data_IF_951222286289
#
_entry.id   IF_951222286289
#
_cell.length_a   1.000
_cell.length_b   1.000
_cell.length_c   1.000
_cell.angle_alpha   90.00
_cell.angle_beta   90.00
_cell.angle_gamma   90.00
#
_symmetry.space_group_name_H-M   'P 1'
#
loop_
_entity.id
_entity.type
_entity.pdbx_description
1 polymer ?
#
# COMPACT_ATOMS: atom_id res chain seq x y z
N UNK A 1 -11.41 -15.28 -23.70
CA UNK A 1 -10.12 -14.42 -23.24
C UNK A 1 -9.98 -15.50 -21.97
N UNK A 2 -8.89 -16.24 -22.45
CA UNK A 2 -8.21 -17.46 -22.24
C UNK A 2 -8.02 -17.98 -20.94
N UNK A 3 -7.83 -18.78 -20.87
CA UNK A 3 -7.46 -19.74 -19.91
C UNK A 3 -6.26 -19.65 -18.69
N UNK A 4 -5.33 -18.92 -19.48
CA UNK A 4 -4.17 -18.07 -18.61
C UNK A 4 -4.46 -17.35 -17.61
N UNK A 5 -5.80 -17.06 -17.62
CA UNK A 5 -5.48 -16.10 -16.22
C UNK A 5 -5.68 -16.54 -14.96
N UNK A 6 -6.30 -17.64 -15.22
CA UNK A 6 -6.82 -19.04 -13.99
C UNK A 6 -5.72 -19.37 -13.33
N UNK A 7 -4.44 -20.00 -14.04
CA UNK A 7 -3.23 -20.28 -13.21
C UNK A 7 -2.43 -19.71 -11.96
N UNK A 8 -3.14 -18.36 -12.83
CA UNK A 8 -2.03 -17.19 -11.48
C UNK A 8 -3.16 -17.54 -10.35
N UNK A 9 -4.38 -17.55 -10.20
CA UNK A 9 -5.42 -17.42 -9.59
C UNK A 9 -5.17 -18.77 -8.42
N UNK A 10 -5.15 -19.85 -9.66
CA UNK A 10 -4.74 -21.17 -8.94
C UNK A 10 -3.81 -21.36 -7.86
N UNK A 11 -2.75 -20.75 -8.40
CA UNK A 11 -0.96 -20.92 -7.92
C UNK A 11 -1.40 -19.86 -7.24
N UNK A 12 -2.00 -19.10 -7.08
CA UNK A 12 -2.47 -17.88 -5.56
C UNK A 12 -3.09 -18.38 -4.75
N UNK A 13 -3.92 -19.28 -4.55
CA UNK A 13 -4.77 -20.35 -3.93
C UNK A 13 -3.92 -21.14 -3.15
N UNK A 14 -2.44 -21.61 -3.60
CA UNK A 14 -1.81 -22.27 -2.88
C UNK A 14 -0.77 -21.76 -2.22
N UNK A 15 0.24 -20.55 -3.20
CA UNK A 15 1.36 -20.04 -2.31
C UNK A 15 1.08 -18.26 -2.53
N UNK A 16 -0.11 -18.35 -2.53
CA UNK A 16 0.06 -16.38 -2.44
C UNK A 16 -0.64 -16.34 -1.41
N UNK A 17 0.00 -14.47 -1.15
CA UNK A 17 -0.52 -13.91 0.33
C UNK A 17 -1.89 -14.19 0.61
N UNK A 18 -2.67 -13.86 1.80
CA UNK A 18 -3.88 -14.17 2.37
C UNK A 18 -4.16 -13.23 2.78
N UNK A 19 -5.76 -12.69 2.79
CA UNK A 19 -6.40 -11.86 2.58
C UNK A 19 -7.94 -12.31 2.52
N UNK A 20 -8.51 -11.76 4.32
CA UNK A 20 -10.14 -12.33 4.44
C UNK A 20 -10.71 -11.07 4.19
N UNK A 21 -11.84 -11.76 3.56
CA UNK A 21 -13.44 -10.43 4.07
C UNK A 21 -14.20 -10.86 5.01
N UNK A 22 -14.38 -10.58 5.88
CA UNK A 22 -15.26 -10.88 6.95
C UNK A 22 -16.67 -10.25 6.79
N UNK A 23 -17.39 -11.00 6.80
CA UNK A 23 -18.88 -10.97 6.50
C UNK A 23 -19.81 -10.82 7.13
N UNK A 24 -19.56 -11.11 8.53
CA UNK A 24 -20.17 -11.45 9.98
C UNK A 24 -21.53 -9.80 10.39
N UNK A 25 -21.32 -9.25 9.49
CA UNK A 25 -21.60 -7.57 9.89
C UNK A 25 -23.27 -7.18 9.10
N UNK A 26 -23.94 -8.66 8.35
CA UNK A 26 -25.33 -8.21 7.84
C UNK A 26 -26.25 -7.33 8.92
N UNK A 27 -26.32 -7.63 10.46
CA UNK A 27 -27.36 -6.90 10.92
C UNK A 27 -27.17 -5.29 11.65
N UNK A 28 -25.81 -4.81 10.76
CA UNK A 28 -25.26 -3.60 10.60
C UNK A 28 -25.47 -3.17 9.42
N UNK A 29 -26.02 -3.11 8.23
CA UNK A 29 -26.44 -2.96 6.91
C UNK A 29 -27.85 -2.70 6.60
N UNK A 30 -27.86 -1.92 5.97
CA UNK A 30 -29.41 -2.24 5.33
C UNK A 30 -29.19 -2.39 3.74
N UNK A 31 -30.00 -2.83 2.98
CA UNK A 31 -30.09 -3.82 1.94
C UNK A 31 -29.62 -2.93 0.85
N UNK A 32 -29.28 -1.26 0.76
CA UNK A 32 -28.80 -0.93 -0.30
C UNK A 32 -27.31 -0.54 0.05
N UNK A 33 -26.64 -0.81 1.19
CA UNK A 33 -25.44 -0.91 1.69
C UNK A 33 -24.98 -2.43 1.55
N UNK A 34 -25.56 -3.15 1.73
CA UNK A 34 -25.10 -4.49 1.50
C UNK A 34 -25.06 -4.89 -0.58
N UNK A 35 -25.84 -4.73 -0.89
CA UNK A 35 -25.50 -4.21 -2.23
C UNK A 35 -24.40 -3.40 -3.04
N UNK A 36 -24.14 -2.74 -2.45
CA UNK A 36 -23.08 -1.03 -2.73
C UNK A 36 -21.87 -2.10 -1.93
N UNK A 37 -21.67 -3.19 -0.50
CA UNK A 37 -20.51 -3.80 -0.21
C UNK A 37 -20.66 -4.93 -1.41
N UNK A 38 -21.55 -5.43 -1.94
CA UNK A 38 -21.39 -6.61 -3.02
C UNK A 38 -20.94 -6.21 -4.21
N UNK A 39 -20.99 -4.85 -4.59
CA UNK A 39 -20.53 -4.10 -5.53
C UNK A 39 -19.03 -3.80 -5.99
N UNK A 40 -19.04 -3.40 -4.21
CA UNK A 40 -16.88 -3.11 -3.72
C UNK A 40 -16.57 -4.57 -4.29
N UNK A 41 -17.10 -5.82 -3.80
CA UNK A 41 -16.35 -7.08 -3.95
C UNK A 41 -16.03 -7.25 -5.36
N UNK A 42 -17.02 -6.76 -5.99
CA UNK A 42 -17.01 -7.46 -7.62
C UNK A 42 -15.63 -6.66 -8.27
N UNK A 43 -15.93 -5.61 -7.84
CA UNK A 43 -14.11 -4.83 -8.17
C UNK A 43 -13.03 -5.47 -7.48
N UNK A 44 -12.96 -6.01 -6.29
CA UNK A 44 -11.93 -6.81 -5.35
C UNK A 44 -11.64 -8.00 -6.56
N UNK A 45 -12.39 -8.61 -6.63
CA UNK A 45 -12.39 -10.01 -7.60
C UNK A 45 -11.76 -9.62 -9.20
N UNK A 46 -12.14 -8.64 -9.46
CA UNK A 46 -11.48 -7.78 -11.03
C UNK A 46 -10.16 -7.66 -10.96
N UNK A 47 -9.92 -6.83 -9.78
CA UNK A 47 -8.25 -6.31 -9.21
C UNK A 47 -7.34 -7.19 -8.94
N UNK A 48 -7.81 -8.59 -8.10
CA UNK A 48 -7.10 -9.55 -7.77
C UNK A 48 -6.92 -10.32 -9.18
N UNK A 49 -7.86 -10.71 -9.82
CA UNK A 49 -7.89 -11.27 -11.48
C UNK A 49 -6.87 -11.08 -11.98
N UNK A 50 -6.41 -9.49 -11.88
CA UNK A 50 -5.52 -8.63 -12.85
C UNK A 50 -3.94 -8.65 -12.13
N UNK A 51 -3.96 -8.88 -10.88
CA UNK A 51 -2.78 -8.70 -10.07
C UNK A 51 -1.79 -9.40 -10.66
N UNK A 52 -0.82 -9.22 -10.82
CA UNK A 52 0.50 -10.03 -11.18
C UNK A 52 0.93 -11.03 -10.19
N UNK A 53 0.61 -10.88 -8.80
CA UNK A 53 0.66 -11.96 -8.22
C UNK A 53 -0.86 -11.77 -7.11
N UNK A 54 -1.68 -12.55 -7.14
CA UNK A 54 -2.87 -12.35 -7.13
C UNK A 54 -2.72 -12.83 -5.31
N UNK A 55 -3.94 -12.26 -4.73
CA UNK A 55 -3.81 -12.63 -2.99
C UNK A 55 -5.52 -14.15 -3.25
N UNK A 56 -4.43 -15.00 -2.21
CA UNK A 56 -5.88 -15.91 -1.97
C UNK A 56 -6.79 -15.68 -1.14
N UNK A 57 -7.85 -15.56 -1.72
CA UNK A 57 -8.82 -14.49 -0.95
C UNK A 57 -9.74 -15.87 -0.29
N UNK A 58 -10.14 -15.28 1.31
CA UNK A 58 -11.40 -15.74 1.89
C UNK A 58 -12.48 -15.23 2.39
N UNK A 59 -13.50 -15.28 2.48
CA UNK A 59 -14.62 -14.83 2.46
C UNK A 59 -15.15 -15.64 3.92
N UNK A 60 -15.87 -14.95 5.15
CA UNK A 60 -15.72 -15.65 6.03
C UNK A 60 -17.03 -14.76 6.93
N UNK A 61 -17.25 -15.60 7.41
CA UNK A 61 -18.60 -14.97 8.31
C UNK A 61 -20.14 -15.56 7.59
N UNK A 62 -19.60 -15.70 6.21
CA UNK A 62 -20.81 -15.95 5.08
C UNK A 62 -21.77 -16.73 5.56
N UNK A 63 -22.96 -16.33 6.50
CA UNK A 63 -23.88 -17.67 6.41
C UNK A 63 -24.77 -18.04 5.55
N UNK A 64 -25.36 -19.17 5.57
CA UNK A 64 -26.27 -19.58 4.39
C UNK A 64 -27.72 -18.69 5.05
N UNK A 65 -28.26 -18.36 3.64
CA UNK A 65 -29.49 -17.78 3.89
C UNK A 65 -29.29 -16.36 4.13
N UNK A 66 -28.17 -15.76 4.49
CA UNK A 66 -27.94 -14.26 5.10
C UNK A 66 -27.79 -13.29 3.65
N UNK A 67 -28.66 -12.08 3.96
CA UNK A 67 -28.77 -11.15 3.01
C UNK A 67 -27.81 -10.95 2.31
N UNK A 68 -26.31 -11.01 2.79
CA UNK A 68 -24.99 -10.81 1.79
C UNK A 68 -24.78 -12.02 0.68
N UNK A 69 -25.05 -13.00 1.43
CA UNK A 69 -25.06 -14.60 0.41
C UNK A 69 -26.09 -14.00 -0.90
N UNK A 70 -27.32 -13.89 -0.21
CA UNK A 70 -27.82 -13.85 -1.47
C UNK A 70 -27.98 -12.92 -2.14
N UNK A 71 -27.65 -11.75 -1.89
CA UNK A 71 -27.16 -10.40 -2.70
C UNK A 71 -26.04 -10.96 -3.57
N UNK A 72 -24.94 -11.56 -3.40
CA UNK A 72 -23.79 -12.00 -3.82
C UNK A 72 -24.29 -12.87 -5.12
N UNK A 73 -24.87 -13.95 -4.94
CA UNK A 73 -25.64 -14.90 -5.89
C UNK A 73 -26.21 -14.03 -6.94
N UNK A 74 -26.81 -13.39 -6.78
CA UNK A 74 -27.81 -12.54 -7.20
C UNK A 74 -27.35 -11.31 -8.41
N UNK A 75 -25.93 -10.70 -7.78
CA UNK A 75 -25.51 -9.79 -8.31
C UNK A 75 -24.23 -10.71 -9.28
N UNK A 76 -23.77 -11.29 -8.57
CA UNK A 76 -22.35 -12.28 -9.17
C UNK A 76 -22.59 -13.18 -10.62
N UNK A 77 -23.81 -13.18 -10.15
CA UNK A 77 -24.76 -14.93 -11.02
C UNK A 77 -24.50 -16.11 -10.87
N UNK A 78 -24.45 -16.86 -12.15
CA UNK A 78 -23.48 -18.06 -12.38
C UNK A 78 -21.89 -18.38 -12.33
N UNK A 79 -21.22 -17.63 -12.00
CA UNK A 79 -20.16 -17.01 -11.68
C UNK A 79 -19.55 -17.48 -10.15
N UNK A 80 -20.76 -17.19 -9.69
CA UNK A 80 -20.31 -17.29 -7.93
C UNK A 80 -19.45 -19.10 -7.64
N UNK A 81 -20.29 -19.81 -8.10
CA UNK A 81 -19.84 -20.87 -7.94
C UNK A 81 -18.74 -21.41 -8.72
N UNK A 82 -18.02 -20.86 -9.11
CA UNK A 82 -16.75 -20.66 -10.13
C UNK A 82 -15.83 -20.10 -9.70
N UNK A 83 -16.12 -19.01 -8.50
CA UNK A 83 -14.71 -18.55 -8.27
C UNK A 83 -13.90 -18.92 -7.79
N UNK A 84 -12.73 -18.48 -7.60
CA UNK A 84 -11.25 -19.38 -6.98
C UNK A 84 -10.85 -18.47 -5.46
N UNK A 85 -11.86 -18.57 -4.76
CA UNK A 85 -12.39 -18.22 -3.23
C UNK A 85 -12.70 -18.98 -2.25
N UNK A 86 -12.01 -18.84 -1.22
CA UNK A 86 -11.84 -20.33 -0.43
C UNK A 86 -13.69 -19.16 0.10
N UNK A 87 -14.69 -19.99 0.56
CA UNK A 87 -16.15 -19.56 1.39
C UNK A 87 -16.49 -19.67 2.84
N UNK A 88 -16.97 -19.72 3.29
CA UNK A 88 -17.02 -20.16 4.86
C UNK A 88 -18.16 -19.36 5.65
N UNK A 89 -18.90 -19.94 6.41
CA UNK A 89 -19.90 -19.61 7.58
C UNK A 89 -19.12 -19.30 8.28
N UNK A 90 -17.67 -19.69 8.79
CA UNK A 90 -17.34 -19.59 10.27
C UNK A 90 -16.33 -18.12 10.45
N UNK A 91 -16.18 -17.56 11.66
CA UNK A 91 -15.83 -16.28 11.62
C UNK A 91 -13.80 -16.59 11.14
N UNK A 92 -12.93 -15.30 10.80
CA UNK A 92 -11.75 -15.46 10.23
C UNK A 92 -11.01 -15.98 11.47
N UNK A 93 -11.45 -15.51 12.68
CA UNK A 93 -10.59 -15.80 14.23
C UNK A 93 -10.42 -17.29 14.46
N UNK A 94 -11.40 -18.30 14.04
CA UNK A 94 -11.78 -19.56 14.17
C UNK A 94 -11.10 -20.26 13.10
N UNK A 95 -10.82 -19.82 11.58
CA UNK A 95 -9.89 -20.12 10.51
C UNK A 95 -8.78 -19.91 10.60
N UNK A 96 -8.21 -19.15 10.92
CA UNK A 96 -6.60 -18.98 11.25
C UNK A 96 -6.11 -19.03 12.31
N UNK A 97 -5.05 -19.05 12.31
CA UNK A 97 -3.94 -18.32 13.82
C UNK A 97 -4.02 -17.55 13.87
N UNK A 98 -4.49 -17.39 15.60
CA UNK A 98 -4.37 -15.88 16.01
C UNK A 98 -3.42 -14.87 15.66
N UNK A 99 -2.01 -15.16 15.96
CA UNK A 99 -0.84 -14.32 15.23
C UNK A 99 -0.70 -14.16 14.14
N UNK A 100 -1.35 -14.62 13.37
CA UNK A 100 -1.17 -14.21 11.26
C UNK A 100 -1.97 -13.52 11.53
N UNK A 101 -3.09 -13.23 11.89
CA UNK A 101 -4.23 -12.16 11.70
C UNK A 101 -3.87 -10.62 12.31
N UNK A 102 -3.74 -9.78 11.42
CA UNK A 102 -4.03 -8.50 11.33
C UNK A 102 -5.93 -7.62 11.04
N UNK A 103 -6.25 -7.33 11.76
CA UNK A 103 -7.99 -6.55 11.37
C UNK A 103 -6.86 -5.38 10.70
N UNK A 104 -8.00 -5.22 9.42
CA UNK A 104 -7.80 -3.41 9.51
C UNK A 104 -9.08 -2.39 9.12
N UNK A 105 -8.61 -1.85 10.09
CA UNK A 105 -9.21 -0.83 10.79
C UNK A 105 -9.13 0.79 10.89
N UNK A 106 -9.63 1.38 10.34
CA UNK A 106 -9.27 2.75 10.26
C UNK A 106 -9.46 3.83 11.71
N UNK A 107 -10.04 2.82 12.59
CA UNK A 107 -10.41 3.56 14.17
C UNK A 107 -8.91 3.04 14.76
N UNK A 108 -8.44 1.80 14.65
CA UNK A 108 -6.86 1.20 15.26
C UNK A 108 -5.52 2.56 15.93
N UNK A 109 -5.37 2.36 16.85
CA UNK A 109 -4.18 3.16 17.06
C UNK A 109 -2.58 2.73 16.60
N UNK A 110 -2.98 1.76 16.44
CA UNK A 110 -1.76 1.27 15.65
C UNK A 110 -1.70 1.33 13.91
N UNK A 111 -0.37 2.03 13.57
CA UNK A 111 -0.58 2.27 12.27
C UNK A 111 0.53 1.03 11.55
N UNK A 112 -0.12 0.37 10.79
CA UNK A 112 0.24 -0.66 9.73
C UNK A 112 1.46 0.31 9.10
N UNK A 113 2.82 -0.21 9.08
CA UNK A 113 3.96 0.39 8.61
C UNK A 113 4.57 -0.72 7.52
N UNK A 114 4.38 -1.96 7.62
CA UNK A 114 4.47 -3.14 6.75
C UNK A 114 3.87 -3.73 6.01
N UNK A 115 3.81 -4.24 4.78
CA UNK A 115 2.88 -5.69 4.55
C UNK A 115 4.02 -7.23 4.65
N UNK A 116 3.09 -7.79 5.75
CA UNK A 116 3.94 -9.34 5.89
C UNK A 116 2.99 -10.10 5.14
N UNK A 117 4.04 -10.78 3.49
CA UNK A 117 3.00 -11.92 3.11
C UNK A 117 2.94 -13.10 4.22
N UNK A 118 3.39 -13.51 5.40
CA UNK A 118 2.84 -14.31 6.49
C UNK A 118 1.65 -14.21 7.30
N UNK A 119 0.97 -12.99 7.09
CA UNK A 119 0.37 -12.69 7.43
C UNK A 119 -0.96 -12.90 6.83
N UNK A 120 -2.33 -12.74 7.89
CA UNK A 120 -3.64 -12.65 7.08
C UNK A 120 -4.32 -11.68 7.39
N UNK A 121 -4.48 -10.75 6.30
CA UNK A 121 -4.99 -9.04 6.11
C UNK A 121 -6.71 -9.40 6.47
N UNK A 122 -7.20 -8.87 7.56
CA UNK A 122 -8.89 -9.27 7.31
C UNK A 122 -9.47 -7.81 7.47
N UNK A 123 -10.01 -7.58 6.33
CA UNK A 123 -10.62 -6.71 5.76
C UNK A 123 -12.22 -6.76 6.29
N UNK A 124 -12.94 -5.88 7.25
CA UNK A 124 -14.71 -5.72 6.93
C UNK A 124 -15.34 -6.24 5.94
N UNK A 125 -16.35 -6.23 5.79
CA UNK A 125 -16.92 -6.40 4.62
C UNK A 125 -18.36 -5.79 5.06
N UNK A 126 -18.07 -4.34 5.56
CA UNK A 126 -18.54 -3.28 5.84
C UNK A 126 -18.85 -2.29 5.54
N UNK A 127 -20.34 -1.96 4.86
CA UNK A 127 -20.66 -0.72 4.09
C UNK A 127 -21.63 0.10 4.93
N UNK A 128 -20.53 1.70 5.48
CA UNK A 128 -21.49 2.69 6.68
C UNK A 128 -22.35 4.07 5.87
N UNK A 129 -22.31 3.40 4.44
CA UNK A 129 -22.52 5.01 3.77
C UNK A 129 -23.25 6.17 4.35
N UNK A 130 -24.48 5.70 5.18
CA UNK A 130 -25.16 6.76 5.37
C UNK A 130 -24.62 7.10 6.93
N UNK A 131 -24.47 6.86 7.84
CA UNK A 131 -23.66 6.66 9.36
C UNK A 131 -22.76 6.21 9.56
N UNK A 132 -21.55 6.80 9.67
CA UNK A 132 -20.05 6.26 10.04
C UNK A 132 -20.34 5.66 11.02
N UNK A 133 -19.92 4.01 11.29
CA UNK A 133 -19.87 3.14 12.56
C UNK A 133 -18.84 2.53 12.90
N UNK A 134 -18.34 3.87 13.74
CA UNK A 134 -17.08 4.02 14.30
C UNK A 134 -16.69 2.94 15.33
N UNK A 135 -15.92 1.74 15.15
CA UNK A 135 -15.13 1.31 16.12
C UNK A 135 -16.19 -0.35 16.11
N UNK A 136 -16.81 -0.45 15.36
CA UNK A 136 -17.84 -2.12 15.08
C UNK A 136 -16.51 -2.89 14.72
N UNK A 137 -15.79 -2.72 13.83
CA UNK A 137 -14.67 -3.24 13.45
C UNK A 137 -12.97 -3.92 14.23
N UNK A 138 -13.12 -2.30 15.47
CA UNK A 138 -12.12 -2.53 16.05
C UNK A 138 -12.64 -3.29 17.24
N UNK A 139 -13.82 -3.10 17.44
CA UNK A 139 -14.22 -3.97 18.70
C UNK A 139 -14.93 -4.82 18.73
N UNK A 140 -14.82 -5.37 17.53
CA UNK A 140 -14.18 -7.21 17.10
C UNK A 140 -12.73 -7.60 17.25
N UNK A 141 -12.09 -6.65 16.46
CA UNK A 141 -10.33 -7.72 16.73
C UNK A 141 -10.18 -7.31 17.99
N UNK A 142 -10.92 -6.19 18.87
CA UNK A 142 -10.04 -6.09 20.33
C UNK A 142 -11.05 -7.36 21.29
N UNK A 143 -12.18 -8.18 20.56
CA UNK A 143 -12.96 -9.28 21.49
C UNK A 143 -12.19 -10.46 21.38
N UNK A 144 -11.48 -10.33 20.43
CA UNK A 144 -11.09 -11.84 20.27
C UNK A 144 -9.69 -11.55 20.34
N UNK A 145 -9.01 -10.55 20.86
CA UNK A 145 -8.00 -10.29 20.84
C UNK A 145 -6.85 -10.70 19.88
N UNK A 146 -7.16 -9.90 18.78
CA UNK A 146 -5.68 -10.38 17.60
C UNK A 146 -5.45 -8.96 16.76
N UNK A 147 -3.97 -8.79 16.74
CA UNK A 147 -3.38 -7.79 15.84
C UNK A 147 -4.56 -6.70 15.37
N UNK A 148 -4.30 -5.43 15.22
CA UNK A 148 -5.06 -4.64 14.19
C UNK A 148 -4.33 -3.12 14.23
N UNK A 149 -4.80 -2.80 12.65
CA UNK A 149 -4.00 -1.94 12.38
C UNK A 149 -4.81 -0.94 11.12
N UNK A 150 -4.43 0.35 10.82
CA UNK A 150 -5.10 1.29 10.27
C UNK A 150 -3.71 1.73 9.49
N UNK A 151 -4.20 1.52 8.22
CA UNK A 151 -3.44 2.27 6.94
C UNK A 151 -2.88 3.79 7.48
N UNK A 152 -1.75 4.06 7.04
CA UNK A 152 -0.49 5.21 7.45
C UNK A 152 -1.56 6.53 6.70
N UNK A 153 -2.61 6.66 6.38
CA UNK A 153 -3.00 7.71 5.52
C UNK A 153 -2.43 9.19 6.00
N UNK A 154 -2.57 9.78 7.10
CA UNK A 154 -2.40 10.79 7.87
C UNK A 154 -0.56 10.54 7.81
N UNK A 155 0.30 9.75 7.59
CA UNK A 155 1.14 9.86 7.70
C UNK A 155 1.98 10.58 6.13
N UNK A 156 1.55 9.87 4.83
CA UNK A 156 1.54 9.99 3.79
C UNK A 156 0.77 11.10 2.67
N UNK A 157 -0.67 11.24 3.00
CA UNK A 157 -1.47 12.40 2.72
C UNK A 157 -2.10 13.47 3.16
N UNK A 158 -1.90 14.46 2.57
CA UNK A 158 -2.67 15.92 3.03
C UNK A 158 -4.16 15.87 3.05
N UNK A 159 -4.66 14.73 3.53
CA UNK A 159 -6.69 14.50 4.16
C UNK A 159 -7.18 16.15 4.39
N UNK A 160 -7.82 16.12 3.08
CA UNK A 160 -9.24 17.23 3.05
C UNK A 160 -10.43 16.77 3.00
N UNK A 161 -10.91 15.90 2.57
CA UNK A 161 -12.33 15.85 2.54
C UNK A 161 -12.56 14.04 3.08
N UNK A 162 -14.00 14.19 3.61
CA UNK A 162 -14.44 12.78 3.61
C UNK A 162 -13.93 11.87 4.68
N UNK A 163 -14.61 10.68 5.36
CA UNK A 163 -13.97 9.86 5.94
C UNK A 163 -12.66 9.08 5.50
N UNK A 164 -11.61 8.54 6.29
CA UNK A 164 -10.73 7.97 5.91
C UNK A 164 -10.80 6.44 6.08
N UNK A 165 -12.47 5.98 6.28
CA UNK A 165 -12.70 5.00 6.04
C UNK A 165 -12.64 4.54 4.26
N UNK A 166 -12.06 3.82 3.73
CA UNK A 166 -11.68 3.12 2.21
C UNK A 166 -12.60 2.24 2.02
N UNK A 167 -12.95 2.11 0.93
CA UNK A 167 -13.56 0.98 0.61
C UNK A 167 -13.07 -0.25 0.12
N UNK A 168 -13.48 -1.55 0.22
CA UNK A 168 -13.28 -2.83 0.21
C UNK A 168 -12.04 -2.92 -1.10
N UNK A 169 -12.69 -2.80 -2.27
CA UNK A 169 -11.70 -2.82 -3.13
C UNK A 169 -10.77 -1.45 -3.20
N UNK A 170 -10.68 -0.53 -2.71
CA UNK A 170 -9.41 0.65 -2.65
C UNK A 170 -8.53 -0.29 -1.79
N UNK A 171 -8.69 -0.74 -0.03
CA UNK A 171 -8.21 -1.70 0.22
C UNK A 171 -6.95 -2.64 -0.32
N UNK A 172 -8.09 -3.32 -0.82
CA UNK A 172 -7.19 -4.34 -1.76
C UNK A 172 -6.27 -3.96 -2.58
N UNK A 173 -6.56 -2.83 -3.23
CA UNK A 173 -5.54 -2.70 -4.16
C UNK A 173 -4.10 -1.85 -3.87
N UNK A 174 -4.75 -1.13 -2.36
CA UNK A 174 -3.44 -0.65 -1.55
C UNK A 174 -2.25 -1.75 -1.20
N UNK A 175 -3.06 -3.21 -0.74
CA UNK A 175 -2.92 -4.19 -0.25
C UNK A 175 -1.79 -5.30 -1.35
N UNK A 176 -2.66 -5.15 -2.73
CA UNK A 176 -1.50 -5.52 -3.85
C UNK A 176 -0.33 -4.39 -4.20
N UNK A 177 -0.59 -3.51 -4.11
CA UNK A 177 0.85 -2.88 -4.32
C UNK A 177 1.56 -2.77 -2.98
N UNK A 178 1.40 -2.61 -2.22
CA UNK A 178 2.06 -2.81 -1.10
C UNK A 178 3.04 -4.33 -1.14
N UNK A 179 2.16 -5.63 -1.51
CA UNK A 179 2.44 -6.46 -1.98
C UNK A 179 4.05 -6.89 -2.70
N UNK A 180 3.61 -6.10 -4.20
CA UNK A 180 4.54 -5.98 -4.96
C UNK A 180 5.61 -4.81 -4.78
N UNK A 181 5.43 -3.66 -4.21
CA UNK A 181 6.84 -2.59 -4.07
C UNK A 181 7.12 -2.33 -2.67
N UNK A 182 6.38 -2.69 -1.73
CA UNK A 182 6.92 -2.11 0.03
C UNK A 182 6.32 -1.08 -0.09
N UNK A 183 6.40 0.10 -1.03
CA UNK A 183 5.89 1.48 -1.21
C UNK A 183 4.69 1.96 -0.68
N UNK A 184 4.79 2.51 0.06
CA UNK A 184 3.20 3.19 0.72
C UNK A 184 3.15 4.56 -0.01
N UNK A 185 3.99 5.23 -0.67
CA UNK A 185 4.11 6.72 -1.50
C UNK A 185 3.30 5.72 -3.13
N UNK A 186 3.63 4.46 -3.40
CA UNK A 186 2.87 3.66 -4.43
C UNK A 186 1.43 3.15 -4.47
N UNK A 187 1.76 2.71 -3.41
CA UNK A 187 -0.13 2.59 -2.53
C UNK A 187 -1.23 3.33 -2.54
N UNK A 188 -0.94 4.11 -1.93
CA UNK A 188 -1.94 5.05 -1.49
C UNK A 188 -2.29 5.86 -2.67
N UNK A 189 -1.31 5.50 -4.35
CA UNK A 189 -1.79 6.19 -5.46
C UNK A 189 -3.16 5.82 -5.88
N UNK A 190 -3.37 4.69 -4.84
CA UNK A 190 -5.34 3.79 -4.73
C UNK A 190 -6.01 4.44 -4.12
N UNK A 191 -5.78 5.35 -3.62
CA UNK A 191 -6.78 6.47 -2.68
C UNK A 191 -7.22 7.59 -4.13
N UNK A 192 -8.51 8.03 -3.23
CA UNK A 192 -9.37 8.78 -4.36
C UNK A 192 -8.99 10.18 -4.41
N UNK A 193 -7.93 10.60 -4.72
CA UNK A 193 -7.15 12.20 -5.44
C UNK A 193 -8.70 13.01 -4.62
N UNK A 194 -10.26 12.76 -5.15
CA UNK A 194 -10.65 13.79 -4.49
C UNK A 194 -10.90 14.08 -2.74
N UNK A 195 -10.10 13.06 -1.96
CA UNK A 195 -10.09 12.85 -0.73
C UNK A 195 -8.93 13.73 -0.04
N UNK A 196 -7.74 14.10 -1.18
CA UNK A 196 -6.80 14.74 -0.83
C UNK A 196 -5.85 15.75 -1.47
N UNK A 197 -4.98 16.82 -1.11
CA UNK A 197 -4.61 17.83 -2.00
C UNK A 197 -3.43 16.77 -2.68
N UNK A 198 -3.33 15.56 -1.77
CA UNK A 198 -1.82 15.50 -3.08
C UNK A 198 -0.69 14.45 -1.57
N UNK A 199 0.60 14.10 -1.53
CA UNK A 199 1.55 13.44 -0.83
C UNK A 199 1.98 14.83 0.01
N UNK A 200 2.02 14.17 1.03
CA UNK A 200 3.10 15.16 2.06
C UNK A 200 4.87 15.22 1.54
N UNK A 201 5.20 16.03 1.91
CA UNK A 201 6.82 16.28 1.58
C UNK A 201 7.38 15.27 2.17
N UNK A 202 8.50 14.70 2.30
CA UNK A 202 9.80 13.58 2.95
C UNK A 202 10.25 14.16 3.76
N UNK A 203 10.31 15.24 4.23
CA UNK A 203 10.82 16.14 5.34
C UNK A 203 9.36 16.48 6.65
N UNK A 204 8.07 15.77 6.29
CA UNK A 204 6.88 16.21 6.85
C UNK A 204 6.95 14.70 7.30
N UNK A 205 6.87 13.57 6.31
CA UNK A 205 6.50 12.45 6.61
C UNK A 205 8.18 11.99 7.50
N UNK A 206 9.36 12.32 7.47
CA UNK A 206 9.91 11.32 8.22
C UNK A 206 9.90 12.63 9.86
N UNK A 207 9.52 13.41 9.79
CA UNK A 207 9.46 14.39 11.43
C UNK A 207 8.42 12.68 11.96
N UNK A 208 7.09 12.94 11.18
CA UNK A 208 6.14 11.66 11.86
C UNK A 208 6.48 10.74 12.04
N UNK A 209 7.34 10.09 11.03
CA UNK A 209 7.95 8.69 11.67
C UNK A 209 9.15 8.57 12.80
N UNK A 210 9.47 9.90 12.98
CA UNK A 210 10.44 9.99 14.13
C UNK A 210 9.58 10.23 15.27
N UNK A 211 8.19 10.60 15.41
CA UNK A 211 7.20 10.70 16.58
C UNK A 211 7.12 9.56 17.04
N UNK A 212 6.97 9.19 15.72
CA UNK A 212 5.84 7.57 16.07
C UNK A 212 7.18 6.61 17.05
N UNK A 213 8.61 6.18 15.96
CA UNK A 213 9.63 5.73 16.77
C UNK A 213 10.25 6.38 18.20
N UNK A 214 9.56 7.42 18.53
CA UNK A 214 9.88 7.80 19.75
C UNK A 214 9.00 7.52 20.73
N UNK A 215 7.60 7.58 20.12
CA UNK A 215 6.45 6.75 21.24
C UNK A 215 6.80 5.11 21.48
N UNK A 216 7.19 4.55 20.06
CA UNK A 216 7.22 3.20 19.98
C UNK A 216 8.82 2.47 19.38
N UNK A 217 9.77 2.65 20.28
CA UNK A 217 11.05 2.25 19.80
C UNK A 217 11.35 0.78 19.16
N UNK A 218 10.53 0.23 19.17
CA UNK A 218 10.07 -0.68 18.29
C UNK A 218 10.52 -0.58 16.67
N UNK A 219 9.80 0.05 16.60
CA UNK A 219 9.59 0.55 15.43
C UNK A 219 11.25 0.95 14.32
N UNK A 220 11.65 1.19 15.03
CA UNK A 220 13.31 1.77 14.52
C UNK A 220 14.00 0.58 13.55
N UNK A 221 13.32 -0.54 14.27
CA UNK A 221 14.26 -1.71 13.51
C UNK A 221 13.43 -2.08 12.24
N UNK A 222 12.46 -1.64 12.26
CA UNK A 222 11.34 -1.56 10.72
C UNK A 222 11.91 -0.91 10.01
N UNK A 223 11.62 0.78 10.09
CA UNK A 223 12.08 1.74 9.71
C UNK A 223 13.82 1.44 9.26
N UNK A 224 14.37 1.01 9.43
CA UNK A 224 15.84 0.52 8.80
C UNK A 224 16.06 -0.20 8.31
N UNK A 225 15.35 -0.95 8.78
CA UNK A 225 15.17 -2.36 7.02
C UNK A 225 14.53 -2.02 6.06
N UNK A 226 13.92 -0.90 6.11
CA UNK A 226 12.91 -0.69 4.75
C UNK A 226 13.82 0.33 4.27
N UNK A 227 15.02 1.49 4.74
CA UNK A 227 16.18 2.20 4.19
C UNK A 227 16.99 1.46 3.18
N UNK A 228 17.13 0.10 3.84
CA UNK A 228 18.15 -0.65 3.39
C UNK A 228 17.26 -1.94 2.06
N UNK A 229 16.32 -1.94 2.54
CA UNK A 229 15.40 -2.33 1.08
C UNK A 229 15.50 -1.40 -0.03
N UNK A 230 15.42 -0.01 0.24
CA UNK A 230 15.24 1.02 -0.63
C UNK A 230 16.41 1.18 -1.92
N UNK A 231 17.36 1.19 -0.79
CA UNK A 231 18.96 1.43 -1.07
C UNK A 231 19.27 0.46 -1.86
N UNK A 232 19.33 -1.07 -1.83
CA UNK A 232 19.74 -2.43 -2.33
C UNK A 232 18.72 -1.93 -3.64
N UNK A 233 17.40 -1.70 -4.36
CA UNK A 233 16.39 -1.35 -4.87
C UNK A 233 17.15 -0.75 -5.49
N UNK A 234 17.65 0.55 -5.63
CA UNK A 234 18.13 1.49 -6.18
C UNK A 234 19.65 1.06 -7.18
N UNK A 235 20.27 0.56 -6.07
CA UNK A 235 21.44 -0.49 -6.52
C UNK A 235 20.62 -1.61 -7.76
N UNK A 236 20.13 -1.94 -7.49
CA UNK A 236 19.63 -3.22 -8.68
C UNK A 236 19.31 -2.27 -9.78
N UNK A 237 18.63 -1.24 -9.70
CA UNK A 237 17.64 -0.39 -10.74
C UNK A 237 19.19 0.26 -11.67
N UNK A 238 20.30 0.86 -10.85
CA UNK A 238 21.33 1.61 -11.71
C UNK A 238 22.36 0.47 -12.04
N UNK A 239 22.18 -1.00 -11.30
CA UNK A 239 22.88 -1.84 -11.87
C UNK A 239 22.16 -2.39 -13.15
N UNK A 240 21.34 -2.79 -13.66
CA UNK A 240 20.00 -2.94 -14.38
C UNK A 240 20.22 -2.02 -15.91
N UNK A 241 20.27 -0.76 -15.64
CA UNK A 241 20.48 0.25 -16.63
C UNK A 241 22.03 0.59 -16.89
N UNK A 242 23.19 0.22 -16.31
CA UNK A 242 24.44 0.34 -16.65
C UNK A 242 24.78 -1.19 -17.44
N UNK A 243 24.13 -2.18 -17.07
CA UNK A 243 24.20 -3.62 -18.29
C UNK A 243 23.02 -3.07 -19.48
N UNK A 244 22.01 -2.78 -19.11
CA UNK A 244 21.59 -2.55 -20.59
C UNK A 244 22.44 -1.03 -21.60
N UNK A 245 22.51 -0.44 -20.88
CA UNK A 245 23.39 0.85 -21.48
C UNK A 245 25.19 -0.29 -21.77
N UNK A 246 25.65 -1.04 -21.00
CA UNK A 246 26.75 -1.87 -21.65
C UNK A 246 26.29 -3.02 -22.70
N UNK A 247 25.26 -3.62 -22.52
CA UNK A 247 24.95 -4.56 -23.80
C UNK A 247 24.09 -3.43 -25.22
N UNK A 248 24.03 -2.24 -25.08
CA UNK A 248 23.62 -1.26 -26.19
C UNK A 248 24.97 -0.87 -26.59
N UNK A 249 25.99 -0.73 -26.22
CA UNK A 249 27.04 -0.20 -26.48
C UNK A 249 28.28 -1.81 -26.96
N UNK A 250 27.82 -2.97 -26.90
CA UNK A 250 28.19 -3.89 -27.18
C UNK A 250 27.51 -4.52 -28.84
N UNK A 251 25.93 -3.52 -28.69
CA UNK A 251 26.04 -3.83 -30.10
C UNK A 251 26.10 -3.17 -31.25
N UNK A 252 26.14 -1.56 -30.51
CA UNK A 252 26.96 -0.73 -31.81
C UNK A 252 28.05 -0.44 -31.90
N UNK A 253 28.64 -1.57 -31.64
CA UNK A 253 30.00 -1.93 -31.95
C UNK A 253 29.93 -3.26 -33.53
N UNK A 254 29.05 -3.91 -33.49
CA UNK A 254 29.04 -4.76 -34.63
C UNK A 254 27.75 -4.38 -35.85
N UNK A 255 27.21 -3.64 -35.34
CA UNK A 255 26.46 -2.75 -37.05
C UNK A 255 27.16 -1.55 -37.26
N UNK A 256 27.36 -1.23 -38.14
CA UNK A 256 27.06 -0.73 -39.66
C UNK A 256 28.66 -0.38 -39.98
N UNK A 257 28.94 -0.80 -41.82
CA UNK A 257 29.51 0.19 -42.71
C UNK A 257 28.91 0.27 -43.97
N UNK A 258 28.26 1.92 -43.35
CA UNK A 258 27.53 2.32 -44.66
C UNK A 258 29.04 2.73 -46.23
N UNK A 259 28.66 2.17 -47.28
CA UNK A 259 29.79 3.14 -48.18
C UNK A 259 28.56 3.99 -48.34
N UNK A 260 28.72 5.44 -48.73
CA UNK A 260 28.35 7.32 -48.62
C UNK A 260 28.99 7.36 -50.02
N UNK A 261 27.72 6.94 -51.08
CA UNK A 261 28.27 8.46 -52.46
C UNK A 261 28.00 9.15 -51.91
N UNK A 262 28.64 10.25 -52.57
CA UNK A 262 29.00 11.82 -52.20
C UNK A 262 27.52 12.64 -51.97
N UNK A 263 26.43 12.20 -52.79
CA UNK A 263 25.19 12.72 -52.70
C UNK A 263 24.62 13.59 -51.61
N UNK A 264 24.75 12.42 -50.73
CA UNK A 264 23.80 12.72 -49.50
C UNK A 264 24.18 13.72 -48.35
N UNK A 265 24.96 14.21 -48.51
CA UNK A 265 26.14 14.86 -47.93
C UNK A 265 25.20 16.88 -47.43
N UNK A 266 24.10 17.03 -48.21
CA UNK A 266 23.32 18.43 -48.12
C UNK A 266 22.48 18.74 -47.88
N UNK A 267 21.42 17.85 -46.76
CA UNK A 267 20.22 17.95 -45.83
C UNK A 267 20.22 17.93 -44.54
N UNK A 268 21.25 18.98 -43.98
CA UNK A 268 21.35 18.23 -42.32
C UNK A 268 21.94 19.68 -41.78
N UNK A 269 22.40 21.16 -42.33
CA UNK A 269 22.49 22.07 -42.10
C UNK A 269 21.11 23.29 -41.89
N UNK A 270 20.32 23.33 -40.88
CA UNK A 270 19.29 24.21 -40.46
C UNK A 270 18.29 23.67 -39.74
N UNK A 271 18.52 24.31 -38.47
CA UNK A 271 17.59 24.53 -37.27
C UNK A 271 18.87 24.53 -35.89
N UNK A 272 19.19 25.22 -35.35
CA UNK A 272 19.83 25.57 -34.28
C UNK A 272 19.27 27.31 -34.17
N UNK A 273 17.93 26.64 -32.91
CA UNK A 273 17.54 27.74 -32.44
C UNK A 273 17.87 27.42 -30.84
N UNK A 274 18.31 28.05 -30.02
CA UNK A 274 18.64 27.96 -28.86
C UNK A 274 17.26 28.92 -28.35
N UNK A 275 16.72 28.62 -27.44
CA UNK A 275 15.77 29.94 -26.26
C UNK A 275 15.90 29.16 -24.72
N UNK A 276 16.62 29.11 -24.44
CA UNK A 276 16.71 28.58 -22.83
C UNK A 276 15.46 29.79 -22.24
N UNK A 277 14.11 29.32 -21.90
CA UNK A 277 13.73 29.32 -20.54
C UNK A 277 13.35 28.49 -19.59
N UNK A 278 14.17 28.74 -18.32
CA UNK A 278 14.32 27.57 -17.81
C UNK A 278 12.86 27.31 -16.84
N UNK A 279 12.05 25.76 -16.99
CA UNK A 279 11.39 25.28 -16.46
C UNK A 279 12.15 24.67 -15.33
N UNK A 280 12.21 24.78 -14.11
CA UNK A 280 12.57 24.06 -12.62
C UNK A 280 11.46 22.93 -13.33
N UNK A 281 12.34 21.86 -13.83
CA UNK A 281 11.91 20.33 -13.22
C UNK A 281 12.09 19.89 -12.01
N UNK A 282 11.28 20.36 -11.40
CA UNK A 282 10.83 19.88 -9.86
C UNK A 282 11.05 17.92 -10.08
N UNK A 283 12.11 17.38 -9.90
CA UNK A 283 12.68 16.01 -9.56
C UNK A 283 12.11 15.35 -8.47
N UNK A 284 11.07 14.67 -8.12
CA UNK A 284 10.44 14.05 -6.63
C UNK A 284 11.05 13.33 -6.24
N UNK A 285 12.19 12.45 -6.45
CA UNK A 285 13.13 11.42 -6.64
C UNK A 285 14.19 11.87 -6.25
N UNK A 286 14.85 13.40 -5.86
CA UNK A 286 15.67 13.75 -5.47
C UNK A 286 16.06 13.85 -4.27
N UNK A 287 14.87 14.15 -3.15
CA UNK A 287 14.30 13.58 -1.57
C UNK A 287 14.03 12.70 -1.73
N UNK A 288 14.74 11.35 -1.69
CA UNK A 288 14.35 10.16 -1.07
C UNK A 288 14.01 9.99 0.62
N UNK A 289 12.84 10.08 0.71
CA UNK A 289 12.49 9.21 2.02
C UNK A 289 13.72 8.76 2.41
N UNK A 290 14.46 9.49 3.78
CA UNK A 290 15.27 9.12 4.32
C UNK A 290 16.82 9.78 4.01
N UNK A 291 16.67 10.77 3.14
CA UNK A 291 17.73 11.39 3.10
C UNK A 291 17.84 12.20 3.91
N UNK A 292 18.66 12.56 5.33
CA UNK A 292 19.36 13.81 5.86
C UNK A 292 20.18 13.56 6.52
N UNK A 293 21.81 12.90 6.91
CA UNK A 293 22.38 12.84 7.42
C UNK A 293 22.88 13.79 7.99
N UNK A 294 21.93 14.45 9.28
CA UNK A 294 22.84 15.66 9.84
C UNK A 294 23.70 15.28 11.08
N UNK A 295 25.27 14.89 11.23
CA UNK A 295 25.98 15.18 12.40
C UNK A 295 25.77 15.21 13.51
N UNK A 296 24.84 13.81 14.54
CA UNK A 296 25.33 14.16 15.76
C UNK A 296 26.54 14.43 16.53
N UNK A 297 26.66 15.88 15.96
CA UNK A 297 28.08 16.57 17.10
C UNK A 297 27.90 16.11 18.41
N UNK A 298 28.71 14.82 18.69
CA UNK A 298 28.77 14.35 20.69
C UNK A 298 29.66 15.89 20.80
N UNK A 299 29.28 16.11 21.84
CA UNK A 299 29.76 17.30 22.54
C UNK A 299 29.99 16.50 24.31
N UNK A 300 30.59 16.34 24.76
CA UNK A 300 31.22 15.51 26.11
C UNK A 300 31.27 16.76 27.04
N UNK A 301 30.53 15.87 28.09
CA UNK A 301 31.07 16.68 29.56
C UNK A 301 31.63 18.35 29.79
N UNK A 302 31.19 18.92 30.19
CA UNK A 302 31.72 19.77 31.48
C UNK A 302 30.58 19.92 32.40
N UNK A 303 31.24 19.04 33.54
CA UNK A 303 30.58 19.38 34.89
C UNK A 303 31.60 20.08 35.56
N UNK A 304 31.28 21.15 36.32
CA UNK A 304 31.24 21.77 37.94
C UNK A 304 31.18 22.84 37.53
N UNK A 305 30.05 23.38 38.77
CA UNK A 305 29.27 24.43 39.37
C UNK A 305 28.39 24.34 40.15
N UNK A 306 28.57 24.61 41.42
CA UNK A 306 27.38 24.24 42.45
C UNK A 306 26.72 25.78 42.48
N UNK A 307 25.82 25.84 43.48
CA UNK A 307 24.81 26.63 44.18
C UNK A 307 23.78 27.70 43.79
N UNK A 308 22.47 27.62 44.14
CA UNK A 308 21.66 28.69 44.26
C UNK A 308 20.25 28.72 44.48
N UNK A 309 20.19 28.40 45.66
CA UNK A 309 18.36 28.43 46.34
C UNK A 309 17.92 30.08 46.19
N UNK A 310 16.54 29.85 45.49
CA UNK A 310 15.69 30.76 46.69
C UNK A 310 14.51 31.05 45.53
N UNK A 311 12.74 30.31 45.82
CA UNK A 311 11.80 30.72 45.91
C UNK A 311 11.00 31.79 45.54
N UNK A 312 10.05 31.84 44.65
CA UNK A 312 8.59 31.54 45.38
C UNK A 312 7.61 31.42 44.78
N UNK A 313 6.61 31.11 45.52
CA UNK A 313 5.04 30.58 45.63
C UNK A 313 4.02 32.16 45.37
N UNK A 314 3.19 32.28 44.37
CA UNK A 314 1.71 33.10 44.78
C UNK A 314 0.84 32.42 43.52
#
# INVERSE_FOLDING_TARGET
MLAHDNWRLASAMTFGPQIAFDFSFDDQMARPEIISMVSQLTHVLNANKTAADPFYMHWTGLKDGSATLTEMRRMIGGHFENLMVNVTDQDAMDVFPRDKLIYLTADSANIMHTFDADKVYVVGGLVDARTIQTGITLGKAKRYNINHARLPLDLYLQWETGAKTLTLDQVARILHTMHETQDWTEALKNVPMRKHGGFKMARQINKKVLEEINTRPELEKYYQRQKEAIHKGRERKETVSRDNARFSFSRAKREFKWDLSDSDVKKTQETSYFNEEMEEDYDPTSDTLFSSSEKVESNQQNRRGKKGSKWFQT
#
